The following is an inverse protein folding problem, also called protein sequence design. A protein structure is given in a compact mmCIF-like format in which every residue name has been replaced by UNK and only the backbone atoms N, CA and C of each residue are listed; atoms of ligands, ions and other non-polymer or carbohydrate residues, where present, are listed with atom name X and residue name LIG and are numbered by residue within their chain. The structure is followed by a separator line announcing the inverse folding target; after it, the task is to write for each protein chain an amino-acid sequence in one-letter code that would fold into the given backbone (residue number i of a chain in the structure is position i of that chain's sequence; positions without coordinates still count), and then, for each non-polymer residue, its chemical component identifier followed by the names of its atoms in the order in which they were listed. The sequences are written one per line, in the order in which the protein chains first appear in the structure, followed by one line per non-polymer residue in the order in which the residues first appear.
data_IF_378423651249
#
_entry.id   IF_378423651249
#
_cell.length_a   1.000
_cell.length_b   1.000
_cell.length_c   1.000
_cell.angle_alpha   90.00
_cell.angle_beta   90.00
_cell.angle_gamma   90.00
#
_symmetry.space_group_name_H-M   'P 1'
#
loop_
_entity.id
_entity.type
_entity.pdbx_description
1 polymer ?
#
# COMPACT_ATOMS: atom_id res chain seq x y z
N UNK A 1 -19.86 -27.44 -44.03
CA UNK A 1 -18.95 -26.67 -43.42
C UNK A 1 -18.92 -27.87 -41.93
N UNK A 2 -19.86 -28.28 -41.14
CA UNK A 2 -19.71 -29.16 -40.06
C UNK A 2 -19.67 -30.56 -40.79
N UNK A 3 -19.67 -30.98 -42.20
CA UNK A 3 -19.68 -32.53 -42.09
C UNK A 3 -17.67 -32.48 -42.54
N UNK A 4 -16.94 -31.51 -43.15
CA UNK A 4 -15.80 -31.31 -42.64
C UNK A 4 -15.48 -31.44 -41.59
N UNK A 5 -15.80 -30.45 -40.60
CA UNK A 5 -15.13 -30.78 -39.21
C UNK A 5 -15.12 -32.01 -38.43
N UNK A 6 -16.35 -32.91 -38.81
CA UNK A 6 -16.78 -34.36 -38.52
C UNK A 6 -15.84 -35.89 -38.97
N UNK A 7 -15.54 -35.36 -40.59
CA UNK A 7 -14.40 -36.05 -41.08
C UNK A 7 -12.71 -35.71 -40.50
N UNK A 8 -12.83 -34.46 -40.40
CA UNK A 8 -11.25 -34.69 -39.60
C UNK A 8 -11.23 -34.52 -38.14
N UNK A 9 -12.20 -35.32 -37.27
CA UNK A 9 -12.38 -35.82 -35.96
C UNK A 9 -12.29 -37.40 -36.20
N UNK A 10 -12.85 -38.26 -37.06
CA UNK A 10 -12.77 -39.72 -37.16
C UNK A 10 -11.55 -39.87 -37.65
N UNK A 11 -10.45 -39.03 -37.83
CA UNK A 11 -8.85 -39.79 -37.64
C UNK A 11 -7.85 -39.27 -36.30
N UNK A 12 -9.01 -39.03 -35.34
CA UNK A 12 -8.04 -39.12 -34.33
C UNK A 12 -8.33 -39.72 -33.18
N UNK A 13 -7.69 -40.96 -32.56
CA UNK A 13 -7.65 -41.50 -31.27
C UNK A 13 -8.08 -40.92 -30.42
N UNK A 14 -9.23 -42.32 -29.73
CA UNK A 14 -9.91 -41.18 -28.83
C UNK A 14 -8.98 -41.23 -27.57
N UNK A 15 -8.06 -41.85 -27.58
CA UNK A 15 -7.22 -41.52 -26.53
C UNK A 15 -6.53 -40.10 -26.24
N UNK A 16 -6.19 -39.65 -27.87
CA UNK A 16 -5.59 -37.86 -27.73
C UNK A 16 -6.57 -36.96 -27.28
N UNK A 17 -7.90 -37.62 -27.32
CA UNK A 17 -9.05 -36.23 -27.29
C UNK A 17 -9.36 -36.40 -25.79
N UNK A 18 -8.94 -37.73 -25.12
CA UNK A 18 -8.65 -37.78 -23.65
C UNK A 18 -7.68 -36.88 -22.51
N UNK A 19 -6.79 -36.82 -23.99
CA UNK A 19 -5.46 -36.35 -23.07
C UNK A 19 -5.66 -35.01 -23.30
N UNK A 20 -6.11 -34.80 -23.84
CA UNK A 20 -6.76 -32.60 -24.55
C UNK A 20 -7.47 -32.62 -23.62
N UNK A 21 -8.71 -33.29 -23.31
CA UNK A 21 -9.56 -33.07 -22.04
C UNK A 21 -8.98 -32.95 -20.56
N UNK A 22 -7.80 -33.57 -20.22
CA UNK A 22 -7.25 -33.85 -19.15
C UNK A 22 -6.53 -32.57 -18.81
N UNK A 23 -5.50 -32.12 -20.27
CA UNK A 23 -4.84 -30.58 -20.01
C UNK A 23 -5.86 -29.61 -19.88
N UNK A 24 -7.00 -29.53 -20.63
CA UNK A 24 -7.45 -28.31 -20.31
C UNK A 24 -8.31 -28.48 -18.84
N UNK A 25 -8.57 -29.52 -18.13
CA UNK A 25 -9.06 -29.20 -16.83
C UNK A 25 -7.76 -29.01 -16.01
N UNK A 26 -7.12 -29.47 -16.06
CA UNK A 26 -5.31 -29.14 -15.34
C UNK A 26 -5.05 -27.44 -15.21
N UNK A 27 -5.41 -27.06 -16.78
CA UNK A 27 -5.00 -25.59 -16.62
C UNK A 27 -6.23 -24.96 -16.19
N UNK A 28 -7.49 -25.83 -16.08
CA UNK A 28 -8.74 -24.65 -15.55
C UNK A 28 -8.62 -24.85 -13.96
N UNK A 29 -7.72 -25.99 -13.73
CA UNK A 29 -8.03 -25.64 -12.23
C UNK A 29 -6.55 -24.85 -11.51
N UNK A 30 -5.43 -25.11 -12.58
CA UNK A 30 -4.25 -24.09 -12.11
C UNK A 30 -4.62 -22.83 -12.37
N UNK A 31 -5.44 -22.39 -13.06
CA UNK A 31 -6.11 -20.68 -13.32
C UNK A 31 -7.00 -20.35 -12.22
N UNK A 32 -8.12 -21.45 -11.56
CA UNK A 32 -8.59 -21.70 -10.39
C UNK A 32 -8.12 -21.01 -9.10
N UNK A 33 -7.27 -22.51 -9.29
CA UNK A 33 -5.89 -22.28 -7.81
C UNK A 33 -5.46 -20.54 -7.73
N UNK A 34 -5.03 -20.23 -8.94
CA UNK A 34 -4.24 -18.69 -9.20
C UNK A 34 -5.17 -17.68 -8.66
N UNK A 35 -6.44 -17.71 -9.01
CA UNK A 35 -7.51 -16.73 -8.78
C UNK A 35 -7.64 -16.54 -7.32
N UNK A 36 -7.61 -17.95 -6.98
CA UNK A 36 -8.34 -18.10 -5.33
C UNK A 36 -7.04 -17.85 -4.46
N UNK A 37 -5.93 -17.79 -4.63
CA UNK A 37 -4.48 -17.93 -3.73
C UNK A 37 -4.66 -15.93 -4.32
N UNK A 38 -5.06 -15.55 -5.24
CA UNK A 38 -4.61 -13.90 -5.11
C UNK A 38 -5.94 -13.14 -4.60
N UNK A 39 -6.98 -14.07 -4.14
CA UNK A 39 -8.06 -13.05 -3.46
C UNK A 39 -7.86 -12.97 -2.16
N UNK A 40 -7.09 -14.15 -1.72
CA UNK A 40 -7.29 -14.41 -0.15
C UNK A 40 -5.62 -13.07 0.65
N UNK A 41 -4.94 -13.47 -0.54
CA UNK A 41 -3.96 -12.54 0.03
C UNK A 41 -3.97 -11.10 -0.37
N UNK A 42 -5.11 -10.80 -1.39
CA UNK A 42 -5.96 -9.23 -1.22
C UNK A 42 -6.70 -9.17 0.45
N UNK A 43 -7.62 -10.21 0.52
CA UNK A 43 -8.23 -9.87 1.55
C UNK A 43 -7.41 -9.98 2.63
N UNK A 44 -6.74 -10.76 3.08
CA UNK A 44 -5.43 -10.78 4.27
C UNK A 44 -4.63 -9.20 4.64
N UNK A 45 -4.65 -8.79 3.61
CA UNK A 45 -3.38 -7.22 3.29
C UNK A 45 -4.94 -6.39 3.56
N UNK A 46 -5.97 -6.69 3.14
CA UNK A 46 -6.93 -6.00 3.79
C UNK A 46 -7.07 -5.18 5.32
N UNK A 47 -7.52 -6.80 5.79
CA UNK A 47 -7.53 -6.99 6.94
C UNK A 47 -6.18 -6.75 7.92
N UNK A 48 -5.38 -6.73 7.19
CA UNK A 48 -4.12 -6.13 8.10
C UNK A 48 -4.17 -4.57 8.14
N UNK A 49 -4.40 -4.27 7.11
CA UNK A 49 -4.67 -2.74 7.06
C UNK A 49 -5.50 -1.95 7.70
N UNK A 50 -6.73 -2.58 7.33
CA UNK A 50 -7.43 -2.25 8.66
C UNK A 50 -7.41 -2.30 10.01
N UNK A 51 -6.48 -3.31 10.65
CA UNK A 51 -6.27 -3.54 11.84
C UNK A 51 -4.74 -2.18 12.27
N UNK A 52 -4.19 -2.27 11.19
CA UNK A 52 -2.59 -1.17 11.47
C UNK A 52 -3.48 0.23 11.28
N UNK A 53 -3.81 0.58 10.66
CA UNK A 53 -4.53 1.89 10.44
C UNK A 53 -5.63 2.17 11.56
N UNK A 54 -6.50 1.30 12.12
CA UNK A 54 -7.15 1.62 12.71
C UNK A 54 -6.83 2.38 14.25
N UNK A 55 -5.43 2.04 14.39
CA UNK A 55 -4.62 2.22 15.91
C UNK A 55 -3.70 3.41 15.61
N UNK A 56 -3.18 3.83 14.59
CA UNK A 56 -2.27 4.70 14.23
C UNK A 56 -2.54 5.99 13.86
N UNK A 57 -2.41 6.99 14.72
CA UNK A 57 -2.64 8.86 14.64
C UNK A 57 -1.18 9.61 14.97
N UNK A 58 -1.05 10.29 14.56
CA UNK A 58 -0.44 11.58 14.63
C UNK A 58 -1.13 12.25 15.76
N UNK A 59 -0.06 12.46 16.82
CA UNK A 59 -0.63 13.89 17.61
C UNK A 59 0.14 14.91 17.40
N UNK A 60 -0.53 16.35 17.46
CA UNK A 60 0.05 17.51 17.02
C UNK A 60 0.13 17.94 18.43
N UNK A 61 1.59 17.77 18.71
CA UNK A 61 2.04 18.20 20.48
C UNK A 61 1.80 19.97 20.14
N UNK A 62 1.51 20.75 19.25
CA UNK A 62 1.66 22.09 19.42
C UNK A 62 -0.19 22.48 19.42
N UNK A 63 -0.97 21.43 19.15
CA UNK A 63 -2.47 22.04 18.85
C UNK A 63 -3.09 21.31 20.40
N UNK A 64 -2.49 19.87 20.67
CA UNK A 64 -2.84 18.93 21.17
C UNK A 64 -4.05 18.41 20.51
N UNK A 65 -3.95 17.87 19.28
CA UNK A 65 -4.62 17.08 18.37
C UNK A 65 -4.35 16.13 17.90
N UNK A 66 -5.29 14.89 17.78
CA UNK A 66 -4.78 13.78 17.48
C UNK A 66 -5.41 13.98 15.85
N UNK A 67 -4.36 13.33 14.94
CA UNK A 67 -4.96 13.23 13.35
C UNK A 67 -5.02 12.09 13.43
N UNK A 68 -5.81 11.50 12.68
CA UNK A 68 -6.10 9.90 12.41
C UNK A 68 -5.59 10.01 11.09
N UNK A 69 -4.81 8.50 10.49
CA UNK A 69 -4.18 7.93 9.62
C UNK A 69 -5.35 7.23 8.57
N UNK A 70 -5.98 7.94 7.88
CA UNK A 70 -6.96 6.91 7.27
C UNK A 70 -6.95 6.42 5.49
N UNK A 71 -5.67 7.53 5.41
CA UNK A 71 -4.79 6.47 3.96
C UNK A 71 -3.94 6.12 4.29
N UNK A 72 -3.17 5.18 3.18
CA UNK A 72 -1.79 4.58 3.11
C UNK A 72 -1.14 5.41 2.40
N UNK A 73 -0.92 6.55 2.34
CA UNK A 73 -0.42 7.88 1.33
C UNK A 73 -0.66 9.12 2.09
N UNK A 74 0.14 9.70 3.04
CA UNK A 74 -0.44 10.88 3.70
C UNK A 74 0.48 11.81 3.48
N UNK A 75 -0.08 13.03 2.67
CA UNK A 75 0.97 13.95 2.06
C UNK A 75 0.85 14.47 3.52
N UNK A 76 1.96 15.60 3.47
CA UNK A 76 2.41 16.40 4.81
C UNK A 76 3.36 18.08 4.64
N UNK A 77 2.48 18.86 4.88
CA UNK A 77 2.94 20.01 4.10
C UNK A 77 1.87 21.34 4.36
N UNK A 78 2.63 22.52 3.77
CA UNK A 78 1.75 24.01 3.95
C UNK A 78 0.89 24.10 3.04
N UNK A 79 0.81 23.49 1.94
CA UNK A 79 0.04 23.49 0.75
C UNK A 79 -1.64 23.60 1.47
N UNK A 80 -2.26 24.08 -0.15
CA UNK A 80 -3.92 23.59 0.63
C UNK A 80 -4.40 22.40 0.07
N UNK A 81 -3.23 21.24 -0.90
CA UNK A 81 -3.69 20.00 -1.26
C UNK A 81 -2.97 19.23 -0.35
N UNK A 82 -2.30 19.08 0.79
CA UNK A 82 -1.79 18.66 1.78
C UNK A 82 -2.83 17.87 2.38
N UNK A 83 -3.30 17.03 2.87
CA UNK A 83 -3.84 15.88 3.31
C UNK A 83 -3.90 16.04 5.18
N UNK A 84 -2.35 16.54 5.23
CA UNK A 84 -2.13 17.12 6.80
C UNK A 84 -1.31 18.26 6.14
N UNK A 85 -2.17 19.49 6.86
CA UNK A 85 -1.92 20.39 6.64
C UNK A 85 -1.47 21.64 7.91
N UNK A 86 0.13 22.20 7.81
CA UNK A 86 0.65 22.95 9.03
C UNK A 86 0.78 24.16 8.26
N UNK A 87 0.38 25.15 8.63
CA UNK A 87 0.32 26.61 8.33
C UNK A 87 1.32 27.34 8.66
N UNK A 88 2.57 26.62 9.02
CA UNK A 88 3.77 27.16 9.44
C UNK A 88 4.45 27.55 8.01
N UNK A 89 5.23 28.58 8.30
CA UNK A 89 6.17 29.05 7.36
C UNK A 89 7.47 28.05 7.25
N UNK A 90 7.64 27.71 8.40
CA UNK A 90 8.90 26.62 8.36
C UNK A 90 8.73 25.32 7.75
N UNK A 91 7.48 24.79 7.12
CA UNK A 91 6.72 23.84 6.73
C UNK A 91 6.77 24.00 5.35
N UNK A 92 8.04 23.24 4.55
CA UNK A 92 7.54 23.53 3.00
C UNK A 92 6.23 22.93 2.58
N UNK A 93 6.01 23.75 1.12
CA UNK A 93 4.32 23.62 0.34
C UNK A 93 4.09 21.82 0.92
N UNK A 94 4.95 21.03 -0.18
CA UNK A 94 5.05 19.73 -0.16
C UNK A 94 6.66 19.29 0.85
N UNK A 95 6.05 18.76 2.14
CA UNK A 95 7.48 18.45 2.71
C UNK A 95 7.62 17.36 2.71
N UNK A 96 7.05 16.58 3.20
CA UNK A 96 7.14 15.23 3.93
C UNK A 96 5.77 14.25 3.34
N UNK A 97 6.02 12.94 3.05
CA UNK A 97 5.50 11.49 2.82
C UNK A 97 5.34 10.66 3.79
N UNK A 98 3.69 10.29 4.65
CA UNK A 98 4.08 9.08 5.36
C UNK A 98 2.87 7.87 4.77
N UNK A 99 3.77 7.05 4.45
CA UNK A 99 3.23 5.24 3.63
C UNK A 99 2.82 4.24 4.62
N UNK A 100 2.17 3.84 4.71
CA UNK A 100 2.20 2.58 4.89
C UNK A 100 2.48 1.18 4.13
N UNK A 101 3.32 0.26 4.56
CA UNK A 101 3.43 -1.20 3.73
C UNK A 101 4.03 -2.27 4.92
N UNK A 102 2.97 -3.31 4.59
CA UNK A 102 2.78 -4.57 5.40
C UNK A 102 2.62 -4.16 6.65
N UNK A 103 1.79 -3.36 7.27
CA UNK A 103 1.62 -2.94 8.43
C UNK A 103 2.63 -2.30 9.22
N UNK A 104 3.49 -1.52 8.40
CA UNK A 104 4.88 -0.57 8.66
C UNK A 104 4.42 0.77 8.38
N UNK A 105 4.61 1.90 9.28
CA UNK A 105 4.84 3.16 8.77
C UNK A 105 6.03 3.63 8.12
N UNK A 106 6.01 4.50 7.59
CA UNK A 106 7.26 5.02 6.91
C UNK A 106 7.34 6.52 6.63
N UNK A 107 8.03 7.26 6.70
CA UNK A 107 8.00 8.50 6.21
C UNK A 107 9.30 8.84 5.53
N UNK A 108 9.22 9.84 4.43
CA UNK A 108 10.08 10.22 3.25
C UNK A 108 9.99 11.94 3.54
N UNK A 109 11.34 12.70 3.28
CA UNK A 109 11.43 14.07 3.14
C UNK A 109 11.09 14.07 1.44
N UNK A 110 10.21 15.13 1.19
CA UNK A 110 10.36 15.63 -0.55
C UNK A 110 11.16 16.99 -0.67
N UNK A 111 12.52 16.71 0.28
CA UNK A 111 13.69 17.41 0.00
C UNK A 111 13.13 18.87 0.14
N UNK A 112 12.67 18.86 1.61
CA UNK A 112 12.06 19.83 2.44
C UNK A 112 13.21 20.78 2.56
N UNK A 113 12.70 22.84 2.66
CA UNK A 113 13.55 23.01 3.26
C UNK A 113 14.29 23.37 4.50
N UNK A 114 13.36 23.52 5.30
CA UNK A 114 13.87 22.92 6.84
C UNK A 114 14.32 21.38 7.13
N UNK A 115 14.02 20.71 6.45
CA UNK A 115 14.20 18.84 6.64
C UNK A 115 13.55 18.53 7.59
N UNK A 116 13.14 17.00 7.48
CA UNK A 116 12.32 16.21 8.03
C UNK A 116 13.28 14.93 9.17
N UNK A 117 12.75 15.24 10.21
CA UNK A 117 13.62 14.73 11.48
C UNK A 117 13.03 14.02 11.77
N UNK A 118 13.33 12.55 12.39
CA UNK A 118 12.80 11.67 13.20
C UNK A 118 13.58 11.47 14.58
N UNK A 119 13.06 11.64 15.93
CA UNK A 119 13.88 11.34 16.97
C UNK A 119 14.99 12.22 17.34
N UNK A 120 15.18 13.42 16.56
CA UNK A 120 15.66 14.52 16.40
C UNK A 120 17.27 14.46 15.39
N UNK A 121 16.86 13.34 14.46
CA UNK A 121 17.91 13.03 13.54
C UNK A 121 17.40 12.88 11.84
N UNK A 122 17.69 14.08 11.47
CA UNK A 122 17.32 14.42 9.93
C UNK A 122 17.35 13.28 9.23
N UNK A 123 16.15 12.89 8.75
CA UNK A 123 16.17 12.01 7.75
C UNK A 123 16.93 12.26 5.93
N UNK A 124 17.63 11.40 5.26
CA UNK A 124 17.47 11.80 4.27
C UNK A 124 17.23 10.69 3.08
N UNK A 125 16.76 9.54 3.45
CA UNK A 125 15.88 8.67 2.92
C UNK A 125 14.69 7.98 3.36
N UNK A 126 13.80 7.43 2.91
CA UNK A 126 12.66 6.79 3.97
C UNK A 126 13.41 6.09 4.98
N UNK A 127 12.18 6.66 6.13
CA UNK A 127 12.47 5.89 7.80
C UNK A 127 10.80 5.33 8.22
N UNK A 128 11.46 4.17 8.10
CA UNK A 128 10.23 3.36 9.29
C UNK A 128 10.08 3.50 10.37
N UNK A 129 9.01 3.74 11.01
CA UNK A 129 8.71 4.48 11.91
C UNK A 129 8.04 3.41 13.56
N UNK A 130 8.15 4.06 14.32
CA UNK A 130 7.91 2.81 15.27
C UNK A 130 6.53 4.20 16.31
N UNK A 131 5.98 3.08 16.98
CA UNK A 131 5.27 3.39 17.94
C UNK A 131 5.91 5.08 18.86
N UNK A 132 5.27 5.88 19.32
CA UNK A 132 6.29 6.84 20.03
C UNK A 132 7.17 7.83 19.02
N UNK A 133 7.50 7.67 17.82
CA UNK A 133 8.54 8.36 17.32
C UNK A 133 7.83 9.85 17.41
N UNK A 134 8.90 10.10 17.50
CA UNK A 134 8.87 11.85 17.19
C UNK A 134 9.02 11.98 16.04
N UNK A 135 8.38 12.99 15.59
CA UNK A 135 8.38 13.41 13.84
C UNK A 135 8.44 15.29 13.73
N UNK A 136 9.38 15.50 12.91
CA UNK A 136 9.26 17.22 13.38
C UNK A 136 9.67 17.90 11.88
N UNK A 137 8.86 18.87 11.39
CA UNK A 137 8.64 19.42 10.52
C UNK A 137 9.04 20.99 10.47
N UNK A 138 10.14 21.30 10.24
CA UNK A 138 10.69 23.35 10.57
C UNK A 138 10.52 22.90 12.32
N UNK A 139 9.55 23.63 12.95
CA UNK A 139 9.09 24.14 14.18
C UNK A 139 8.23 23.29 14.74
N UNK A 140 7.18 22.44 14.25
CA UNK A 140 6.10 21.96 14.48
C UNK A 140 6.75 19.88 14.41
N UNK A 141 6.36 19.50 15.66
CA UNK A 141 6.69 18.13 16.36
C UNK A 141 5.18 17.51 16.43
N UNK A 142 5.11 16.14 15.93
CA UNK A 142 3.77 15.37 15.84
C UNK A 142 4.57 13.70 16.41
N UNK A 143 3.81 13.53 17.25
CA UNK A 143 3.95 11.71 18.04
C UNK A 143 3.02 11.28 16.95
N UNK A 144 3.65 9.62 16.70
CA UNK A 144 3.28 8.67 16.23
C UNK A 144 2.77 8.23 17.40
N UNK A 145 1.44 7.45 16.94
CA UNK A 145 0.72 6.49 18.72
C UNK A 145 -0.07 5.99 17.86
#
# INVERSE_FOLDING_TARGET
MLDKLLSSLQGIPAYSILISAVVVIFIAVSVLVMFGTARQEKEIEQLRWEKVSAHMALYDTSRRVVIPLEADEILIGRHGAADIRFTDMSVSRYHAVLYVSNGVWSIMDLDSKSGTFVNGRRIRSQVKLKDMDEIRFGTKSVIIR
#
